data_IF_587427087144
#
_entry.id   IF_587427087144
#
_cell.length_a   1.000
_cell.length_b   1.000
_cell.length_c   1.000
_cell.angle_alpha   90.00
_cell.angle_beta   90.00
_cell.angle_gamma   90.00
#
_symmetry.space_group_name_H-M   'P 1'
#
loop_
_entity.id
_entity.type
_entity.pdbx_description
1 polymer ?
#
# COMPACT_ATOMS: atom_id res chain seq x y z
N UNK A 1 19.78 9.93 12.05
CA UNK A 1 19.01 9.70 11.66
C UNK A 1 17.84 9.07 12.21
N UNK A 2 16.41 10.27 12.53
CA UNK A 2 15.30 9.73 13.74
C UNK A 2 14.38 9.78 12.66
N UNK A 3 13.78 8.27 12.43
CA UNK A 3 13.00 7.53 11.42
C UNK A 3 11.82 8.43 11.90
N UNK A 4 10.84 9.13 11.02
CA UNK A 4 9.87 9.11 11.20
C UNK A 4 8.22 8.51 11.73
N UNK A 5 8.77 7.55 11.25
CA UNK A 5 7.86 6.08 11.25
C UNK A 5 8.36 5.04 11.75
N UNK A 6 8.19 4.43 13.31
CA UNK A 6 8.98 3.08 13.43
C UNK A 6 8.16 1.41 13.27
N UNK A 7 8.24 1.58 12.02
CA UNK A 7 7.45 -0.46 12.61
C UNK A 7 8.09 -1.10 13.20
N UNK A 8 7.55 -1.91 13.97
CA UNK A 8 7.92 -3.14 14.68
C UNK A 8 7.45 -3.81 14.64
N UNK A 9 5.88 -4.26 14.01
CA UNK A 9 5.44 -5.42 13.41
C UNK A 9 4.74 -4.95 12.12
N UNK A 10 5.12 -5.97 11.31
CA UNK A 10 4.30 -5.65 9.70
C UNK A 10 3.63 -7.23 9.21
N UNK A 11 2.94 -7.64 8.51
CA UNK A 11 2.76 -8.58 7.63
C UNK A 11 1.08 -8.26 7.35
N UNK A 12 0.96 -9.67 6.80
CA UNK A 12 0.08 -10.00 6.31
C UNK A 12 -0.62 -11.23 6.14
N UNK A 13 -2.09 -11.47 6.22
CA UNK A 13 -2.76 -12.97 7.06
C UNK A 13 -3.88 -13.44 5.70
N UNK A 14 -3.39 -14.58 4.59
CA UNK A 14 -2.94 -15.59 5.30
C UNK A 14 -1.36 -14.77 4.70
N UNK A 15 -0.22 -16.28 5.26
CA UNK A 15 0.81 -16.12 4.69
C UNK A 15 1.60 -17.20 4.55
N UNK A 16 2.39 -17.65 3.29
CA UNK A 16 2.42 -16.51 2.20
C UNK A 16 0.98 -16.17 1.31
N UNK A 17 1.09 -15.23 1.04
CA UNK A 17 -0.14 -14.53 -0.16
C UNK A 17 -0.10 -15.86 -1.41
N UNK A 18 -1.32 -16.90 -1.56
CA UNK A 18 -2.09 -17.38 -2.54
C UNK A 18 -3.20 -16.94 -3.09
N UNK A 19 -3.08 -15.74 -3.81
CA UNK A 19 -4.35 -15.13 -3.58
C UNK A 19 -5.27 -15.36 -5.19
N UNK A 20 -6.19 -15.92 -5.16
CA UNK A 20 -7.50 -16.06 -6.20
C UNK A 20 -8.04 -15.54 -6.18
N UNK A 21 -9.08 -15.20 -6.83
CA UNK A 21 -10.09 -14.26 -7.17
C UNK A 21 -11.09 -14.26 -6.12
N UNK A 22 -11.62 -12.90 -5.48
CA UNK A 22 -12.00 -12.87 -3.89
C UNK A 22 -11.63 -12.91 -2.91
N UNK A 23 -10.26 -13.18 -3.04
CA UNK A 23 -9.54 -13.39 -1.76
C UNK A 23 -9.53 -12.13 -0.99
N UNK A 24 -9.83 -12.43 0.36
CA UNK A 24 -9.55 -11.47 1.47
C UNK A 24 -7.46 -11.71 2.33
N UNK A 25 -7.45 -10.78 2.27
CA UNK A 25 -6.18 -10.56 2.91
C UNK A 25 -6.34 -9.47 4.28
N UNK A 26 -5.72 -9.78 5.36
CA UNK A 26 -5.67 -8.92 6.18
C UNK A 26 -4.33 -8.59 6.78
N UNK A 27 -4.06 -6.70 5.92
CA UNK A 27 -3.15 -6.07 6.23
C UNK A 27 -2.95 -5.80 8.15
N UNK A 28 -1.68 -6.29 8.95
CA UNK A 28 -1.66 -5.58 10.00
C UNK A 28 0.03 -4.77 9.93
N UNK A 29 -0.49 -3.47 10.73
CA UNK A 29 0.67 -2.92 10.82
C UNK A 29 0.92 -2.53 12.39
N UNK A 30 1.79 -2.49 12.91
CA UNK A 30 2.33 -1.83 14.35
C UNK A 30 3.81 -1.26 14.39
N UNK A 31 3.36 -0.01 15.07
CA UNK A 31 4.95 0.80 15.07
C UNK A 31 4.37 2.03 15.45
N UNK A 32 5.30 3.14 15.89
CA UNK A 32 5.09 4.37 16.32
C UNK A 32 5.40 5.80 14.97
N UNK A 33 4.61 6.40 15.49
CA UNK A 33 5.07 7.84 14.36
C UNK A 33 5.75 8.27 15.48
N UNK A 34 7.09 9.34 15.17
CA UNK A 34 8.40 9.49 16.50
C UNK A 34 7.49 10.92 16.82
N UNK A 35 7.03 11.70 15.45
CA UNK A 35 7.67 13.26 15.51
C UNK A 35 5.71 13.48 14.58
N UNK A 36 5.10 14.44 14.19
CA UNK A 36 4.23 14.80 13.47
C UNK A 36 4.42 15.18 12.33
N UNK A 37 4.28 14.85 11.08
CA UNK A 37 4.22 15.22 9.84
C UNK A 37 2.81 15.40 8.61
N UNK A 38 2.97 16.18 8.25
CA UNK A 38 1.91 16.74 7.24
C UNK A 38 1.33 16.36 6.38
N UNK A 39 1.01 16.89 4.78
CA UNK A 39 0.80 15.90 3.84
C UNK A 39 1.97 15.25 3.45
N UNK A 40 1.49 13.93 2.77
CA UNK A 40 2.41 13.09 2.35
C UNK A 40 2.25 12.09 0.88
N UNK A 41 3.43 12.61 -0.20
CA UNK A 41 2.68 11.93 -1.10
C UNK A 41 2.86 9.87 -1.19
N UNK A 42 2.17 9.03 -1.60
CA UNK A 42 2.88 8.06 -2.08
C UNK A 42 2.73 7.36 -3.23
N UNK A 43 4.19 6.71 -3.85
CA UNK A 43 4.77 6.10 -4.55
C UNK A 43 4.74 4.65 -4.40
N UNK A 44 4.12 3.86 -5.62
CA UNK A 44 4.09 2.83 -5.50
C UNK A 44 4.75 2.06 -6.99
N UNK A 45 5.32 1.27 -6.49
CA UNK A 45 6.39 0.50 -7.92
C UNK A 45 5.48 -1.02 -7.83
N UNK A 46 5.10 -1.51 -8.56
CA UNK A 46 4.88 -2.80 -8.58
C UNK A 46 5.31 -3.64 -10.09
N UNK A 47 5.52 -4.68 -9.86
CA UNK A 47 6.09 -5.39 -10.58
C UNK A 47 6.15 -6.95 -11.03
N UNK A 48 6.14 -7.30 -11.49
CA UNK A 48 5.89 -9.29 -11.96
C UNK A 48 7.67 -9.87 -12.22
N UNK A 49 7.46 -10.77 -11.95
CA UNK A 49 8.49 -12.05 -12.54
C UNK A 49 7.95 -11.99 -14.05
N UNK A 50 8.76 -12.18 -14.67
CA UNK A 50 8.85 -12.99 -16.02
C UNK A 50 9.94 -13.03 -16.86
N UNK A 51 10.13 -14.43 -17.11
CA UNK A 51 11.34 -15.31 -17.35
C UNK A 51 12.31 -14.90 -16.25
N UNK A 52 12.32 -15.08 -14.90
CA UNK A 52 13.34 -14.35 -14.60
C UNK A 52 13.43 -12.87 -13.99
N UNK A 53 12.90 -11.85 -15.03
CA UNK A 53 13.23 -10.39 -14.82
C UNK A 53 11.97 -9.95 -14.14
N UNK A 54 12.51 -9.06 -13.28
CA UNK A 54 11.63 -7.83 -12.77
C UNK A 54 10.53 -6.58 -13.33
N UNK A 55 9.99 -6.66 -14.57
CA UNK A 55 8.58 -6.43 -15.55
C UNK A 55 7.79 -5.00 -14.84
N UNK A 56 8.51 -4.08 -14.74
CA UNK A 56 7.46 -3.04 -14.08
C UNK A 56 6.03 -2.69 -14.85
N UNK A 57 4.99 -2.81 -13.48
CA UNK A 57 3.63 -2.45 -14.64
C UNK A 57 3.18 -0.92 -14.06
N UNK A 58 2.56 -0.57 -16.17
CA UNK A 58 2.75 0.94 -15.82
C UNK A 58 1.31 1.54 -15.06
N UNK A 59 1.64 2.57 -14.27
CA UNK A 59 0.50 3.20 -14.22
C UNK A 59 -0.76 3.28 -14.99
N UNK A 60 -1.60 2.23 -15.14
CA UNK A 60 -3.22 2.86 -15.43
C UNK A 60 -4.33 2.93 -14.92
N UNK A 61 -4.95 3.75 -15.29
CA UNK A 61 -6.34 3.78 -14.13
C UNK A 61 -6.12 3.77 -12.97
N UNK A 62 -5.15 4.39 -12.10
CA UNK A 62 -4.72 4.31 -11.07
C UNK A 62 -4.24 2.91 -10.40
N UNK A 63 -4.15 1.99 -11.34
CA UNK A 63 -3.52 0.57 -10.78
C UNK A 63 -2.01 0.36 -11.44
N UNK A 64 -1.08 -0.60 -10.31
CA UNK A 64 0.36 -0.48 -10.86
C UNK A 64 1.18 0.64 -10.51
N UNK A 65 1.98 0.57 -11.15
CA UNK A 65 3.11 1.51 -10.62
C UNK A 65 3.19 3.25 -10.10
N UNK A 66 1.95 3.69 -9.83
CA UNK A 66 1.30 5.04 -9.95
C UNK A 66 1.64 5.97 -8.36
N UNK A 67 2.38 7.15 -8.38
CA UNK A 67 1.61 7.82 -7.74
C UNK A 67 0.86 8.88 -7.61
N UNK A 68 0.30 8.55 -5.84
CA UNK A 68 -0.71 9.12 -5.30
C UNK A 68 -0.30 10.26 -4.78
N UNK A 69 -0.68 11.16 -5.38
CA UNK A 69 -0.38 12.68 -4.64
C UNK A 69 -1.19 12.92 -3.13
N UNK A 70 -2.15 12.25 -3.01
CA UNK A 70 -2.48 12.36 -1.67
C UNK A 70 -2.65 10.78 -0.79
N UNK A 71 -1.84 10.91 0.10
CA UNK A 71 -1.44 9.52 0.64
C UNK A 71 -2.17 8.79 1.38
N UNK A 72 -3.50 9.80 1.75
CA UNK A 72 -4.44 10.01 2.56
C UNK A 72 -5.71 9.20 1.26
N UNK A 73 -6.24 9.65 0.27
CA UNK A 73 -6.91 8.79 -0.48
C UNK A 73 -6.64 7.50 -0.68
N UNK A 74 -5.42 7.12 -0.60
CA UNK A 74 -4.97 5.56 -0.70
C UNK A 74 -5.38 4.55 0.70
N UNK A 75 -5.14 5.49 1.71
CA UNK A 75 -5.50 5.14 2.99
C UNK A 75 -7.01 5.13 3.45
N UNK A 76 -7.69 6.11 2.82
CA UNK A 76 -9.03 6.17 2.75
C UNK A 76 -9.76 5.25 1.56
N UNK A 77 -9.04 5.03 0.59
CA UNK A 77 -9.56 3.54 -0.06
C UNK A 77 -9.68 2.51 0.48
N UNK A 78 -8.44 2.45 1.51
CA UNK A 78 -7.91 1.29 2.06
C UNK A 78 -8.81 0.86 3.15
N UNK A 79 -9.22 2.40 4.05
CA UNK A 79 -10.11 2.03 5.53
C UNK A 79 -11.70 2.35 4.74
N UNK A 80 -12.17 3.09 3.70
CA UNK A 80 -13.42 2.86 3.28
C UNK A 80 -14.22 1.69 3.52
N UNK A 81 -13.55 1.20 3.16
CA UNK A 81 -14.26 -0.59 3.81
C UNK A 81 -14.71 -0.62 5.16
N UNK A 82 -14.10 0.28 5.78
CA UNK A 82 -14.61 0.43 7.87
C UNK A 82 -15.64 1.49 7.81
N UNK A 83 -16.61 1.82 6.92
CA UNK A 83 -17.65 2.44 7.28
C UNK A 83 -17.23 3.73 8.16
N UNK A 84 -16.83 4.56 7.83
CA UNK A 84 -16.30 6.08 8.11
C UNK A 84 -16.80 7.31 7.49
N UNK A 85 -17.54 8.21 7.61
CA UNK A 85 -18.64 8.91 7.18
C UNK A 85 -16.87 10.26 6.35
N UNK A 86 -17.80 11.04 5.40
CA UNK A 86 -16.76 11.70 4.56
C UNK A 86 -15.24 12.40 4.91
N UNK A 87 -14.48 12.12 4.24
CA UNK A 87 -12.84 12.46 4.67
C UNK A 87 -12.40 13.97 4.04
N UNK A 88 -12.13 14.20 4.88
CA UNK A 88 -11.59 15.81 4.37
C UNK A 88 -10.88 16.13 2.96
N UNK A 89 -10.59 16.61 1.90
CA UNK A 89 -10.25 16.92 0.66
C UNK A 89 -8.74 16.63 0.98
N UNK A 90 -8.16 17.68 2.12
CA UNK A 90 -7.10 17.41 2.62
C UNK A 90 -6.44 17.01 3.88
N UNK A 91 -5.50 16.27 4.41
CA UNK A 91 -5.24 15.12 4.63
C UNK A 91 -4.37 16.31 5.95
N UNK A 92 -4.89 16.20 7.37
CA UNK A 92 -4.58 17.03 8.61
C UNK A 92 -3.00 17.14 8.55
N UNK A 93 -2.13 15.73 8.13
CA UNK A 93 -1.26 15.22 9.18
C UNK A 93 -1.65 14.07 9.56
N UNK A 94 -0.39 13.39 10.27
CA UNK A 94 -0.44 12.16 11.05
C UNK A 94 0.45 12.75 12.34
N UNK A 95 -0.75 12.57 13.90
CA UNK A 95 0.30 12.91 14.76
C UNK A 95 1.40 12.30 15.33
N UNK A 96 2.28 12.02 16.37
CA UNK A 96 3.33 11.13 17.06
C UNK A 96 2.06 10.33 17.99
N UNK A 97 1.96 9.40 17.51
CA UNK A 97 1.65 8.07 18.33
C UNK A 97 1.83 6.76 17.85
N UNK A 98 1.53 5.97 18.76
CA UNK A 98 1.84 4.26 18.43
C UNK A 98 0.27 3.86 17.75
N UNK A 99 0.62 3.19 16.66
CA UNK A 99 -0.10 2.81 15.22
C UNK A 99 -0.25 1.12 15.96
N UNK A 100 -1.56 0.93 16.14
CA UNK A 100 -1.75 -1.01 15.72
C UNK A 100 -2.93 -1.14 15.32
N UNK A 101 -2.70 -1.11 13.58
CA UNK A 101 -3.68 -1.18 12.04
C UNK A 101 -3.87 -2.31 11.80
N UNK A 102 -5.27 -3.01 11.64
CA UNK A 102 -5.40 -4.37 10.97
C UNK A 102 -6.61 -3.78 10.36
N UNK A 103 -6.08 -4.02 9.25
CA UNK A 103 -7.95 -4.27 8.04
C UNK A 103 -7.43 -5.37 7.22
N UNK A 104 -8.81 -5.66 6.63
CA UNK A 104 -8.98 -6.20 5.65
C UNK A 104 -9.43 -6.02 4.80
N UNK A 105 -8.71 -6.32 3.64
CA UNK A 105 -8.39 -5.92 2.44
C UNK A 105 -8.79 -7.06 0.87
N UNK A 106 -9.80 -7.14 0.76
CA UNK A 106 -10.44 -7.72 -0.49
C UNK A 106 -10.07 -7.32 -1.54
N UNK A 107 -9.34 -8.43 -2.76
CA UNK A 107 -8.76 -7.99 -3.85
C UNK A 107 -9.80 -8.33 -4.79
N UNK A 108 -9.63 -6.81 -5.57
CA UNK A 108 -10.76 -6.65 -6.66
C UNK A 108 -10.55 -7.41 -7.86
N UNK A 109 -11.82 -7.62 -8.40
CA UNK A 109 -11.85 -8.24 -9.49
C UNK A 109 -10.74 -7.38 -10.69
N UNK A 110 -9.95 -8.30 -11.41
CA UNK A 110 -9.02 -7.78 -11.94
C UNK A 110 -9.45 -7.71 -13.50
N UNK A 111 -10.11 -6.22 -14.19
CA UNK A 111 -10.88 -6.12 -15.52
C UNK A 111 -10.37 -6.95 -16.48
N UNK A 112 -11.03 -7.38 -17.22
CA UNK A 112 -10.78 -8.22 -18.48
C UNK A 112 -9.15 -7.94 -19.22
N UNK A 113 -9.35 -6.57 -19.64
CA UNK A 113 -7.70 -6.04 -20.47
C UNK A 113 -6.86 -6.44 -19.53
N UNK A 114 -6.75 -7.05 -18.35
CA UNK A 114 -6.01 -6.95 -17.40
C UNK A 114 -5.46 -8.50 -16.92
N UNK A 115 -6.55 -9.40 -17.65
CA UNK A 115 -6.19 -10.88 -17.01
C UNK A 115 -4.97 -11.51 -17.29
N UNK A 116 -3.98 -11.27 -17.95
CA UNK A 116 -2.79 -11.66 -17.86
C UNK A 116 -2.30 -11.07 -16.61
N UNK A 117 -2.51 -10.10 -15.88
CA UNK A 117 -2.11 -10.68 -14.09
C UNK A 117 -2.52 -11.37 -13.50
N UNK A 118 -3.07 -12.42 -13.79
CA UNK A 118 -3.65 -13.05 -13.18
C UNK A 118 -3.06 -13.95 -12.30
N UNK A 119 -1.93 -14.56 -12.69
CA UNK A 119 -0.91 -15.63 -12.59
C UNK A 119 0.67 -15.05 -12.48
N UNK A 120 0.76 -14.78 -11.11
CA UNK A 120 2.68 -15.10 -11.47
C UNK A 120 3.57 -14.28 -10.01
N UNK A 121 4.70 -14.27 -9.80
CA UNK A 121 5.40 -13.47 -8.50
C UNK A 121 5.61 -12.05 -8.88
N UNK A 122 4.56 -11.21 -7.77
CA UNK A 122 4.76 -10.11 -7.58
C UNK A 122 5.88 -9.52 -6.59
N UNK A 123 6.41 -8.30 -6.83
CA UNK A 123 7.22 -7.04 -6.01
C UNK A 123 6.56 -5.73 -6.11
N UNK A 124 5.95 -5.66 -4.73
CA UNK A 124 5.17 -3.98 -4.52
C UNK A 124 6.51 -3.46 -3.66
N UNK A 125 6.60 -2.40 -4.08
CA UNK A 125 7.50 -1.05 -2.99
C UNK A 125 6.73 0.11 -2.90
N UNK A 126 6.21 0.58 -1.81
CA UNK A 126 5.53 1.58 -1.46
C UNK A 126 5.90 2.85 -0.69
N UNK A 127 6.29 3.65 -1.07
CA UNK A 127 7.17 4.77 -0.14
C UNK A 127 6.35 5.86 -0.03
N UNK A 128 6.25 6.65 0.99
CA UNK A 128 5.29 7.24 1.79
C UNK A 128 6.39 8.93 2.00
N UNK A 129 6.22 9.71 1.57
CA UNK A 129 7.04 11.12 0.93
C UNK A 129 6.43 12.18 1.47
N UNK A 130 7.12 13.05 2.83
CA UNK A 130 6.21 14.46 3.04
C UNK A 130 6.62 15.75 2.12
N UNK A 131 5.30 16.18 1.95
CA UNK A 131 5.43 17.23 0.72
C UNK A 131 6.48 18.09 0.77
N UNK A 132 6.29 18.84 2.17
CA UNK A 132 6.69 20.08 2.73
C UNK A 132 8.33 19.88 3.01
N UNK A 133 8.99 18.49 3.28
CA UNK A 133 10.40 18.34 3.93
C UNK A 133 11.10 17.65 2.56
N UNK A 134 10.28 16.92 1.84
CA UNK A 134 10.61 15.60 0.76
C UNK A 134 11.42 14.67 1.60
N UNK A 135 11.29 14.49 2.79
CA UNK A 135 11.39 13.40 3.56
C UNK A 135 10.90 12.19 3.49
N UNK A 136 11.62 10.92 3.43
CA UNK A 136 10.45 9.60 3.36
C UNK A 136 10.15 9.21 4.87
N UNK A 137 8.88 8.98 4.40
CA UNK A 137 8.20 8.57 6.05
C UNK A 137 8.41 7.27 6.31
N UNK A 138 7.95 6.19 5.64
CA UNK A 138 8.25 5.41 5.34
C UNK A 138 7.84 4.79 3.85
N UNK A 139 8.79 2.95 3.93
CA UNK A 139 9.28 2.57 2.65
C UNK A 139 8.74 0.92 3.49
N UNK A 140 8.15 0.13 2.20
CA UNK A 140 7.55 -0.89 2.88
C UNK A 140 7.79 -1.59 1.19
N UNK A 141 8.38 -2.83 1.35
CA UNK A 141 8.73 -3.69 0.41
C UNK A 141 7.61 -5.04 0.58
N UNK A 142 7.15 -5.79 -0.45
CA UNK A 142 6.03 -7.11 -0.48
C UNK A 142 6.47 -7.93 -1.23
N UNK A 143 7.08 -9.35 -1.35
CA UNK A 143 6.85 -10.30 -2.59
C UNK A 143 5.98 -11.12 -2.33
N UNK A 144 5.05 -11.35 -3.63
CA UNK A 144 4.36 -12.56 -3.08
C UNK A 144 3.54 -13.03 -4.45
N UNK A 145 2.52 -14.06 -4.79
CA UNK A 145 2.77 -14.95 -5.87
C UNK A 145 0.78 -15.11 -5.71
N UNK A 146 0.54 -14.59 -7.13
CA UNK A 146 -0.95 -15.06 -7.37
C UNK A 146 -1.28 -16.06 -8.06
N UNK A 147 -2.20 -17.08 -7.99
CA UNK A 147 -2.41 -17.99 -8.72
C UNK A 147 -4.04 -17.89 -8.67
N UNK A 148 -4.60 -18.71 -10.41
CA UNK A 148 -5.60 -18.23 -10.99
C UNK A 148 -6.45 -19.66 -10.18
#
# INVERSE_FOLDING_TARGET
SSDIVKITDFGMRPYPPIAQKGFNFQLFVKGRVNRDFGEAKMNLKLSRKVLGFWVPIPCLAGYGSCTYDNGCQLMDTLLREASIPEIPDECPGIRAQNVDMANSITLPEIPGPLAWLVSGTYRARGEVIENGSNARVICMELEGRIED
#
